data_IF_410115242567
#
_entry.id   IF_410115242567
#
_cell.length_a   1.000
_cell.length_b   1.000
_cell.length_c   1.000
_cell.angle_alpha   90.00
_cell.angle_beta   90.00
_cell.angle_gamma   90.00
#
_symmetry.space_group_name_H-M   'P 1'
#
loop_
_entity.id
_entity.type
_entity.pdbx_description
1 polymer ?
#
# COMPACT_ATOMS: atom_id res chain seq x y z
N UNK A 1 14.37 -7.90 -10.95
CA UNK A 1 14.04 -7.76 -9.51
C UNK A 1 12.69 -7.70 -8.87
N UNK A 2 12.22 -7.76 -8.79
CA UNK A 2 10.29 -8.22 -8.27
C UNK A 2 10.43 -7.79 -7.23
N UNK A 3 9.74 -6.69 -6.97
CA UNK A 3 9.66 -5.30 -5.68
C UNK A 3 7.53 -5.78 -5.51
N UNK A 4 7.85 -6.72 -4.04
CA UNK A 4 6.46 -6.35 -3.82
C UNK A 4 6.37 -5.45 -2.96
N UNK A 5 5.54 -4.15 -2.92
CA UNK A 5 5.15 -3.08 -2.49
C UNK A 5 4.03 -2.91 -1.63
N UNK A 6 4.03 -2.96 -0.24
CA UNK A 6 2.93 -2.86 0.45
C UNK A 6 2.75 -1.69 1.13
N UNK A 7 1.62 -1.23 1.63
CA UNK A 7 1.01 -0.15 3.05
C UNK A 7 -0.51 -0.69 3.29
N UNK A 8 -0.46 -0.50 4.74
CA UNK A 8 -1.98 -0.65 4.89
C UNK A 8 -2.55 0.91 5.29
N UNK A 9 -3.17 1.67 5.19
CA UNK A 9 -3.97 2.70 5.06
C UNK A 9 -5.49 2.32 5.52
N UNK A 10 -6.08 3.68 6.66
CA UNK A 10 -7.67 3.72 7.18
C UNK A 10 -8.40 4.72 5.89
N UNK A 11 -9.32 4.30 5.36
CA UNK A 11 -10.24 4.88 4.27
C UNK A 11 -11.28 5.17 5.28
N UNK A 12 -11.68 6.64 5.31
CA UNK A 12 -12.99 7.10 6.09
C UNK A 12 -13.31 8.71 5.31
N UNK A 13 -14.89 8.43 5.34
CA UNK A 13 -15.48 9.61 4.53
C UNK A 13 -15.11 10.96 5.77
N UNK A 14 -14.63 11.96 5.41
CA UNK A 14 -14.92 13.31 6.14
C UNK A 14 -15.69 14.10 5.37
N UNK A 15 -16.82 14.21 5.50
CA UNK A 15 -17.86 15.61 4.82
C UNK A 15 -17.57 16.37 5.63
N UNK A 16 -16.96 17.17 5.34
CA UNK A 16 -16.71 18.74 5.81
C UNK A 16 -16.56 19.77 4.20
N UNK A 17 -17.97 19.94 3.79
CA UNK A 17 -18.58 21.53 2.59
C UNK A 17 -17.55 22.87 4.22
N UNK A 18 -16.89 22.92 3.32
CA UNK A 18 -16.67 24.79 4.02
C UNK A 18 -17.69 26.41 4.14
N UNK A 19 -18.28 25.29 3.30
CA UNK A 19 -19.56 26.78 3.64
C UNK A 19 -20.86 26.15 4.08
N UNK A 20 -21.44 25.23 4.85
CA UNK A 20 -22.45 24.90 5.17
C UNK A 20 -22.12 23.71 6.58
N UNK A 21 -22.40 24.64 7.68
CA UNK A 21 -22.35 24.21 8.66
C UNK A 21 -24.08 23.30 9.14
N UNK A 22 -24.28 22.15 9.15
CA UNK A 22 -24.97 21.37 9.64
C UNK A 22 -24.57 20.36 11.17
N UNK A 23 -25.21 20.74 12.41
CA UNK A 23 -24.87 20.28 13.31
C UNK A 23 -25.40 18.60 12.76
N UNK A 24 -24.83 17.63 12.66
CA UNK A 24 -25.16 16.33 12.34
C UNK A 24 -24.77 15.47 13.93
N UNK A 25 -25.27 15.20 15.02
CA UNK A 25 -24.62 14.54 16.19
C UNK A 25 -24.19 13.02 15.92
N UNK A 26 -24.18 12.97 15.17
CA UNK A 26 -23.27 11.42 14.50
C UNK A 26 -22.06 11.57 13.57
N UNK A 27 -21.64 11.92 13.90
CA UNK A 27 -20.60 12.09 12.16
C UNK A 27 -19.90 10.10 12.58
N UNK A 28 -21.17 10.06 10.94
CA UNK A 28 -20.17 7.92 11.35
C UNK A 28 -19.08 7.92 10.43
N UNK A 29 -18.23 7.92 12.16
CA UNK A 29 -16.59 7.20 11.86
C UNK A 29 -16.45 6.05 11.15
N UNK A 30 -16.89 5.81 10.08
CA UNK A 30 -16.01 3.91 9.15
C UNK A 30 -15.63 4.14 8.77
N UNK A 31 -14.41 3.61 8.94
CA UNK A 31 -13.09 2.99 7.60
C UNK A 31 -12.40 1.57 7.99
N UNK A 32 -11.34 1.89 7.18
CA UNK A 32 -11.16 -0.22 7.30
C UNK A 32 -10.01 -0.09 6.83
N UNK A 33 -9.30 -0.64 7.55
CA UNK A 33 -7.41 -0.92 7.50
C UNK A 33 -7.56 -1.57 5.92
N UNK A 34 -6.97 -1.17 4.68
CA UNK A 34 -6.79 -2.49 3.42
C UNK A 34 -5.00 -2.26 3.01
N UNK A 35 -4.44 -3.44 2.86
CA UNK A 35 -3.44 -3.99 2.26
C UNK A 35 -3.71 -4.08 0.70
N UNK A 36 -2.42 -4.05 0.09
CA UNK A 36 -2.86 -4.00 -1.30
C UNK A 36 -1.28 -4.29 -1.62
N UNK A 37 -0.81 -5.24 -2.62
CA UNK A 37 0.32 -5.08 -3.02
C UNK A 37 0.28 -4.97 -4.75
N UNK A 38 1.59 -4.53 -4.72
CA UNK A 38 1.93 -4.66 -6.35
C UNK A 38 3.04 -5.21 -6.80
N UNK A 39 3.26 -6.10 -7.80
CA UNK A 39 4.34 -6.99 -8.28
C UNK A 39 4.37 -7.56 -9.93
N UNK A 40 5.03 -6.95 -10.89
CA UNK A 40 5.47 -7.71 -11.94
C UNK A 40 4.21 -7.35 -12.93
N UNK A 41 3.57 -6.35 -12.54
CA UNK A 41 2.24 -5.86 -13.45
C UNK A 41 0.90 -6.10 -12.82
N UNK A 42 1.02 -6.92 -11.83
CA UNK A 42 -0.22 -7.12 -10.95
C UNK A 42 -0.57 -6.78 -9.90
N UNK A 43 -1.87 -6.73 -9.04
CA UNK A 43 -2.37 -5.97 -8.07
C UNK A 43 -2.69 -7.27 -7.44
N UNK A 44 -1.74 -7.73 -5.97
CA UNK A 44 -2.19 -7.89 -5.01
C UNK A 44 -3.22 -7.83 -3.66
N UNK A 45 -4.06 -8.44 -3.25
CA UNK A 45 -5.40 -7.68 -2.80
C UNK A 45 -6.89 -7.34 -3.70
N UNK A 46 -7.23 -6.09 -3.04
CA UNK A 46 -7.06 -5.87 -1.11
C UNK A 46 -7.42 -6.74 -0.20
N UNK A 47 -6.80 -6.45 0.71
CA UNK A 47 -7.22 -7.44 1.97
C UNK A 47 -7.34 -6.49 3.06
N UNK A 48 -8.58 -6.81 3.51
CA UNK A 48 -9.31 -5.89 4.43
C UNK A 48 -8.95 -6.40 5.53
N UNK A 49 -8.81 -5.61 7.01
CA UNK A 49 -8.58 -6.04 8.35
C UNK A 49 -9.75 -5.90 8.90
N UNK A 50 -10.01 -6.56 9.87
CA UNK A 50 -11.29 -6.58 10.39
C UNK A 50 -11.28 -5.60 11.70
N UNK A 51 -10.13 -5.20 12.05
CA UNK A 51 -9.68 -4.18 13.67
C UNK A 51 -8.41 -3.33 13.06
N UNK A 52 -8.41 -2.82 13.93
CA UNK A 52 -7.07 -1.65 13.94
C UNK A 52 -5.59 -2.42 13.62
N UNK A 53 -5.04 -2.08 12.47
CA UNK A 53 -3.59 -2.87 12.37
C UNK A 53 -2.56 -2.68 13.54
N UNK A 54 -2.20 -3.80 14.01
CA UNK A 54 -1.26 -4.04 14.85
C UNK A 54 0.08 -5.30 14.37
N UNK A 55 0.90 -5.15 15.69
CA UNK A 55 2.06 -5.90 14.66
C UNK A 55 1.70 -7.59 14.85
N UNK A 56 1.01 -8.09 15.88
CA UNK A 56 0.15 -9.37 15.53
C UNK A 56 -1.08 -9.73 14.35
N UNK A 57 -1.19 -8.74 14.68
CA UNK A 57 -1.95 -8.72 13.01
C UNK A 57 -1.59 -8.68 11.78
N UNK A 58 -0.29 -8.07 11.51
CA UNK A 58 0.33 -8.13 10.43
C UNK A 58 1.05 -8.88 10.13
N UNK A 59 1.41 -9.68 11.62
CA UNK A 59 2.02 -11.03 11.35
C UNK A 59 1.45 -12.27 10.79
N UNK A 60 0.20 -12.10 11.26
CA UNK A 60 -0.29 -13.11 11.29
C UNK A 60 -0.96 -13.04 9.61
N UNK A 61 -1.19 -11.67 9.13
CA UNK A 61 -1.58 -11.78 7.49
C UNK A 61 0.06 -12.05 6.90
N UNK A 62 1.05 -11.84 6.75
CA UNK A 62 2.52 -12.27 6.34
C UNK A 62 2.76 -13.83 6.14
N UNK A 63 2.04 -14.25 7.62
CA UNK A 63 2.20 -15.84 7.62
C UNK A 63 1.64 -16.66 7.08
N UNK A 64 -0.07 -16.25 7.07
CA UNK A 64 -1.28 -16.92 6.87
C UNK A 64 -1.99 -16.68 5.40
N UNK A 65 -1.93 -15.08 5.35
CA UNK A 65 -2.70 -15.12 3.99
C UNK A 65 -1.37 -14.35 2.83
N UNK A 66 -0.54 -13.76 2.96
CA UNK A 66 0.54 -13.71 2.01
C UNK A 66 1.05 -14.67 1.22
N UNK A 67 1.11 -15.08 1.74
CA UNK A 67 2.02 -16.86 1.16
C UNK A 67 0.67 -17.42 0.04
N UNK A 68 -0.24 -17.32 0.52
CA UNK A 68 -1.49 -18.23 -0.64
C UNK A 68 -1.77 -16.91 -1.51
N UNK A 69 -1.63 -15.48 -1.39
CA UNK A 69 -1.48 -14.32 -2.54
C UNK A 69 -1.00 -14.66 -3.16
N UNK A 70 0.63 -15.16 -2.83
CA UNK A 70 1.82 -15.25 -3.68
C UNK A 70 1.84 -16.57 -4.62
N UNK A 71 0.90 -17.69 -4.29
CA UNK A 71 0.86 -18.88 -4.75
C UNK A 71 0.41 -18.95 -6.25
N UNK A 72 -0.29 -17.86 -7.11
CA UNK A 72 -0.89 -17.72 -8.35
C UNK A 72 0.38 -17.32 -9.44
N UNK A 73 1.55 -16.31 -8.62
CA UNK A 73 2.32 -15.91 -9.40
C UNK A 73 3.85 -17.00 -9.74
N UNK A 74 4.10 -17.16 -11.42
CA UNK A 74 5.30 -17.68 -11.22
C UNK A 74 6.07 -18.30 -10.23
N UNK A 75 6.97 -19.27 -10.44
CA UNK A 75 7.83 -19.44 -9.36
C UNK A 75 8.93 -18.84 -9.57
N UNK A 76 9.44 -18.54 -10.87
CA UNK A 76 10.81 -17.78 -11.13
C UNK A 76 10.43 -16.04 -10.29
N UNK A 77 9.51 -15.46 -10.00
CA UNK A 77 9.21 -13.99 -9.52
C UNK A 77 9.10 -14.26 -8.09
N UNK A 78 8.86 -15.79 -7.41
CA UNK A 78 8.60 -15.71 -6.19
C UNK A 78 9.80 -16.27 -4.94
N UNK A 79 10.87 -16.52 -5.85
CA UNK A 79 12.39 -16.65 -5.45
C UNK A 79 13.79 -15.88 -5.61
N UNK A 80 12.83 -14.50 -6.32
CA UNK A 80 13.44 -13.72 -7.16
C UNK A 80 12.86 -11.99 -6.12
N UNK A 81 12.28 -12.70 -5.43
CA UNK A 81 10.77 -11.41 -4.94
C UNK A 81 11.60 -11.04 -3.59
N UNK A 82 11.74 -9.35 -3.87
CA UNK A 82 12.01 -8.39 -2.60
C UNK A 82 10.86 -8.03 -2.18
N UNK A 83 10.60 -8.15 -0.75
CA UNK A 83 9.28 -7.59 -0.16
C UNK A 83 9.74 -6.11 0.18
N UNK A 84 8.91 -5.16 0.12
CA UNK A 84 8.97 -4.14 0.70
C UNK A 84 7.58 -3.55 1.39
N UNK A 85 7.90 -2.42 2.67
CA UNK A 85 6.94 -1.96 3.12
C UNK A 85 7.36 -0.94 4.03
N UNK A 86 6.38 -0.25 4.59
CA UNK A 86 6.91 1.48 4.99
C UNK A 86 6.82 1.41 6.53
N UNK A 87 7.59 2.51 6.93
CA UNK A 87 8.08 2.50 8.06
C UNK A 87 6.85 2.28 9.82
N UNK A 88 5.41 2.17 9.18
CA UNK A 88 4.41 2.36 10.51
C UNK A 88 5.12 1.24 11.51
N UNK A 89 4.95 1.55 13.02
CA UNK A 89 4.66 1.15 13.95
C UNK A 89 4.31 -0.81 14.10
N UNK A 90 3.54 -0.82 13.15
CA UNK A 90 3.19 -2.25 13.28
C UNK A 90 4.20 -2.98 12.51
N UNK A 91 4.46 -2.47 11.51
CA UNK A 91 5.57 -2.79 10.40
C UNK A 91 6.98 -3.00 11.28
N UNK A 92 7.73 -2.35 11.60
CA UNK A 92 8.66 -1.97 12.37
C UNK A 92 8.93 -3.15 13.35
N UNK A 93 7.77 -3.61 14.39
CA UNK A 93 7.70 -4.53 15.22
C UNK A 93 8.78 -5.64 15.07
N UNK A 94 9.45 -6.14 16.40
CA UNK A 94 10.23 -6.98 16.32
C UNK A 94 9.93 -8.60 15.61
N UNK A 95 9.01 -8.69 16.05
CA UNK A 95 8.20 -10.21 15.95
C UNK A 95 7.83 -10.04 14.43
N UNK A 96 7.76 -9.09 13.53
CA UNK A 96 7.62 -9.05 12.20
C UNK A 96 8.55 -8.81 11.45
N UNK A 97 9.43 -8.29 11.36
CA UNK A 97 10.99 -8.21 11.41
C UNK A 97 11.52 -9.48 11.47
N UNK A 98 11.88 -9.94 12.40
CA UNK A 98 12.31 -11.99 12.69
C UNK A 98 12.19 -12.58 11.68
N UNK A 99 10.53 -12.51 11.48
CA UNK A 99 9.63 -12.82 10.44
C UNK A 99 10.21 -12.76 9.15
N UNK A 100 10.14 -11.53 8.56
CA UNK A 100 10.20 -10.56 7.43
C UNK A 100 11.60 -11.52 7.09
N UNK A 101 12.97 -11.96 7.99
CA UNK A 101 14.12 -12.06 7.96
C UNK A 101 14.26 -13.52 7.61
N UNK A 102 13.43 -14.08 8.29
CA UNK A 102 13.42 -16.06 8.03
C UNK A 102 12.96 -15.93 6.85
N UNK A 103 11.85 -15.89 6.31
CA UNK A 103 11.49 -15.80 5.24
C UNK A 103 11.58 -15.42 3.80
N UNK A 104 12.40 -14.19 3.87
CA UNK A 104 12.81 -13.66 2.92
C UNK A 104 14.21 -13.38 2.82
N UNK A 105 15.34 -13.86 3.36
CA UNK A 105 16.25 -13.99 4.00
C UNK A 105 17.49 -12.97 3.54
N UNK A 106 17.08 -12.01 3.93
CA UNK A 106 17.79 -10.08 3.90
C UNK A 106 17.25 -9.71 2.46
N UNK A 107 16.14 -10.38 1.67
CA UNK A 107 15.65 -9.77 0.33
C UNK A 107 14.33 -8.72 0.81
N UNK A 108 14.24 -8.22 2.01
CA UNK A 108 13.66 -7.09 1.89
C UNK A 108 13.69 -5.55 2.70
N UNK A 109 12.99 -4.61 2.16
CA UNK A 109 13.00 -3.05 2.11
C UNK A 109 12.32 -2.83 2.96
N UNK A 110 13.00 -2.12 4.37
CA UNK A 110 12.30 -1.63 5.55
C UNK A 110 13.06 -0.17 6.25
N UNK A 111 12.17 0.27 7.19
CA UNK A 111 12.90 1.06 7.89
C UNK A 111 14.27 0.63 9.06
N UNK A 112 13.88 -0.89 9.11
CA UNK A 112 15.24 -1.49 9.95
C UNK A 112 15.53 -2.39 9.21
N UNK A 113 15.10 -2.77 7.97
CA UNK A 113 15.44 -3.60 7.28
C UNK A 113 17.12 -4.06 7.01
N UNK A 114 17.13 -5.27 6.19
CA UNK A 114 18.57 -5.43 5.58
C UNK A 114 19.37 -4.55 4.40
N UNK A 115 17.93 -4.19 4.33
CA UNK A 115 17.59 -3.01 2.86
C UNK A 115 16.94 -1.92 3.16
N UNK A 116 17.47 -0.56 3.52
CA UNK A 116 16.90 0.66 4.68
C UNK A 116 16.28 1.38 3.37
N UNK A 117 14.85 1.62 3.64
CA UNK A 117 13.83 2.44 2.73
C UNK A 117 13.66 3.22 4.10
N UNK A 118 13.83 5.07 3.14
CA UNK A 118 14.00 5.87 3.79
C UNK A 118 12.46 6.54 4.15
N UNK A 119 12.66 6.81 5.58
CA UNK A 119 11.53 7.46 6.23
C UNK A 119 10.74 8.03 5.42
N UNK A 120 9.50 8.37 5.41
CA UNK A 120 8.53 9.58 5.11
C UNK A 120 8.57 9.63 3.89
N UNK A 121 9.04 8.29 3.04
CA UNK A 121 8.95 8.88 1.27
C UNK A 121 8.19 7.86 0.47
N UNK A 122 6.32 8.70 0.78
CA UNK A 122 5.49 8.45 -0.15
C UNK A 122 5.58 8.72 -1.74
N UNK A 123 6.88 9.70 -2.00
CA UNK A 123 7.16 10.02 -3.35
C UNK A 123 7.94 9.20 -4.12
N UNK A 124 8.64 8.00 -3.57
CA UNK A 124 9.46 6.77 -4.17
C UNK A 124 8.23 5.51 -4.03
N UNK A 125 6.77 5.82 -3.60
CA UNK A 125 6.48 4.40 -3.11
C UNK A 125 5.17 4.57 -4.24
N UNK A 126 5.15 3.45 -4.91
CA UNK A 126 4.01 3.69 -5.55
C UNK A 126 2.54 3.42 -5.22
N UNK A 127 2.41 2.38 -4.47
CA UNK A 127 1.11 2.75 -3.25
C UNK A 127 0.88 3.93 -3.01
N UNK A 128 1.75 4.55 -2.56
CA UNK A 128 1.52 5.89 -2.20
C UNK A 128 0.93 7.12 -3.20
N UNK A 129 2.11 7.09 -4.33
CA UNK A 129 2.06 8.51 -5.57
C UNK A 129 0.86 7.99 -6.70
N UNK A 130 0.61 6.81 -7.05
CA UNK A 130 -0.56 6.16 -8.02
C UNK A 130 -1.37 5.45 -7.35
N UNK A 131 -1.72 4.27 -6.36
CA UNK A 131 -2.29 3.38 -5.97
C UNK A 131 -3.48 4.30 -5.29
N UNK A 132 -2.90 4.17 -4.28
CA UNK A 132 -3.93 4.99 -2.77
C UNK A 132 -5.05 6.54 -3.50
N UNK A 133 -3.86 7.20 -4.89
CA UNK A 133 -4.88 8.32 -5.25
C UNK A 133 -5.88 7.98 -5.85
N UNK A 134 -5.14 7.43 -7.23
CA UNK A 134 -6.78 6.62 -8.22
C UNK A 134 -7.66 5.79 -7.48
N UNK A 135 -7.49 4.88 -6.22
CA UNK A 135 -8.05 4.11 -5.83
C UNK A 135 -9.45 5.36 -5.19
N UNK A 136 -8.74 6.39 -4.52
CA UNK A 136 -9.71 7.52 -3.70
C UNK A 136 -10.57 8.45 -4.78
N UNK A 137 -9.95 8.68 -6.24
CA UNK A 137 -10.63 8.79 -7.24
C UNK A 137 -12.31 8.10 -7.63
N UNK A 138 -11.95 7.28 -8.08
CA UNK A 138 -12.82 6.15 -8.30
C UNK A 138 -13.88 5.78 -7.22
N UNK A 139 -13.18 5.53 -5.77
CA UNK A 139 -14.18 5.13 -5.09
C UNK A 139 -15.60 6.13 -4.38
N UNK A 140 -15.16 7.58 -4.10
CA UNK A 140 -15.58 8.95 -4.39
C UNK A 140 -15.73 9.76 -4.97
N UNK A 141 -15.95 9.28 -6.45
CA UNK A 141 -16.81 9.92 -7.69
C UNK A 141 -18.30 9.67 -6.98
N UNK A 142 -18.33 8.64 -6.89
CA UNK A 142 -19.61 8.22 -5.58
C UNK A 142 -19.65 8.13 -4.53
N UNK A 143 -19.85 8.76 -3.74
CA UNK A 143 -19.50 8.51 -2.50
C UNK A 143 -20.15 7.08 -1.59
N UNK A 144 -19.48 6.38 -0.92
CA UNK A 144 -20.20 5.21 -0.38
C UNK A 144 -20.72 6.21 0.75
N UNK A 145 -22.12 4.81 1.71
CA UNK A 145 -22.55 5.42 2.46
C UNK A 145 -22.80 4.73 3.44
N UNK A 146 -22.09 3.31 3.54
CA UNK A 146 -21.48 2.59 4.79
C UNK A 146 -20.10 1.74 4.25
N UNK A 147 -19.77 1.27 5.27
CA UNK A 147 -18.43 0.31 5.13
C UNK A 147 -18.23 -1.02 3.99
N UNK A 148 -19.53 -1.82 4.06
CA UNK A 148 -19.66 -2.89 3.00
C UNK A 148 -19.44 -2.20 1.64
N UNK A 149 -19.85 -0.77 1.24
CA UNK A 149 -20.16 -0.61 0.07
C UNK A 149 -19.05 -0.06 -0.03
N UNK A 150 -18.12 0.59 0.69
CA UNK A 150 -16.86 0.70 0.55
C UNK A 150 -16.20 -0.02 0.43
N UNK A 151 -15.85 -1.28 1.11
CA UNK A 151 -15.59 -2.43 0.74
C UNK A 151 -15.40 -2.82 -0.42
N UNK A 152 -16.51 -2.68 -0.77
CA UNK A 152 -16.90 -3.25 -2.57
C UNK A 152 -16.40 -2.22 -3.40
N UNK A 153 -16.59 -1.01 -3.17
CA UNK A 153 -15.87 -0.21 -4.03
C UNK A 153 -14.77 -0.05 -4.50
N UNK A 154 -13.91 -0.33 -3.48
CA UNK A 154 -12.87 -0.71 -3.22
C UNK A 154 -12.23 -2.02 -3.91
N UNK A 155 -13.22 -3.01 -3.55
CA UNK A 155 -12.55 -4.31 -4.48
C UNK A 155 -12.82 -4.41 -6.15
N UNK A 156 -14.14 -3.36 -5.96
CA UNK A 156 -14.26 -3.20 -7.55
C UNK A 156 -13.18 -2.04 -8.17
N UNK A 157 -12.92 -1.22 -7.74
CA UNK A 157 -11.69 -0.35 -8.18
C UNK A 157 -9.82 -0.89 -8.36
N UNK A 158 -9.82 -2.25 -7.51
CA UNK A 158 -9.08 -2.87 -8.02
C UNK A 158 -8.84 -4.21 -8.64
N UNK A 159 -10.17 -4.21 -9.33
CA UNK A 159 -10.22 -5.36 -10.09
C UNK A 159 -10.51 -4.47 -12.02
N UNK A 160 -10.34 -3.28 -11.96
CA UNK A 160 -10.68 -2.60 -12.91
C UNK A 160 -9.00 -1.94 -13.06
N UNK A 161 -8.44 -2.44 -12.35
CA UNK A 161 -6.72 -1.48 -12.47
C UNK A 161 -6.43 -2.54 -13.63
N UNK A 162 -5.72 -2.23 -14.55
CA UNK A 162 -5.19 -2.60 -15.75
C UNK A 162 -3.44 -2.77 -15.18
N UNK A 163 -2.64 -3.99 -16.42
CA UNK A 163 -1.29 -4.41 -16.32
C UNK A 163 -0.51 -3.01 -16.68
N UNK A 164 -1.19 -2.45 -17.55
CA UNK A 164 -0.45 -1.31 -17.98
C UNK A 164 -0.02 -0.58 -17.56
N UNK A 165 -1.43 0.21 -16.36
CA UNK A 165 -1.72 1.17 -15.49
C UNK A 165 -0.60 0.96 -14.39
N UNK A 166 -0.59 -0.49 -13.94
CA UNK A 166 0.10 -0.50 -12.70
C UNK A 166 1.74 -0.57 -13.31
N UNK A 167 2.62 -1.07 -14.25
CA UNK A 167 3.59 -1.39 -14.89
C UNK A 167 4.48 -0.15 -15.54
N UNK A 168 3.24 0.97 -16.03
CA UNK A 168 3.76 2.12 -15.85
C UNK A 168 4.28 3.03 -14.16
N UNK A 169 3.18 2.30 -13.30
CA UNK A 169 3.79 3.39 -12.32
C UNK A 169 5.02 2.70 -11.53
N UNK A 170 5.20 1.19 -11.81
CA UNK A 170 6.06 0.47 -11.00
C UNK A 170 7.16 0.04 -12.05
N UNK A 171 7.23 0.50 -12.90
CA UNK A 171 8.81 0.81 -13.88
C UNK A 171 8.86 2.40 -13.88
N UNK A 172 8.25 2.68 -14.74
CA UNK A 172 8.93 4.04 -15.61
C UNK A 172 8.71 5.23 -14.51
N UNK A 173 7.48 5.16 -13.65
CA UNK A 173 7.22 6.08 -12.69
C UNK A 173 8.21 5.76 -11.08
N UNK A 174 8.81 4.47 -10.90
CA UNK A 174 9.59 4.20 -10.05
C UNK A 174 11.41 4.83 -10.01
N UNK A 175 11.60 4.45 -11.79
CA UNK A 175 12.74 4.90 -11.58
C UNK A 175 13.09 6.60 -12.04
N UNK A 176 11.71 7.31 -12.48
CA UNK A 176 12.05 8.61 -12.59
C UNK A 176 11.84 9.00 -11.47
N UNK A 177 10.96 8.86 -10.29
CA UNK A 177 11.21 8.78 -9.15
C UNK A 177 12.39 8.97 -8.39
N UNK A 178 13.23 7.70 -7.97
CA UNK A 178 14.10 7.47 -7.99
C UNK A 178 15.50 8.32 -8.69
N UNK A 179 15.25 8.71 -9.42
CA UNK A 179 16.41 9.41 -10.35
C UNK A 179 16.15 10.99 -9.95
N UNK A 180 14.83 11.51 -9.70
CA UNK A 180 14.68 12.51 -9.36
C UNK A 180 15.22 12.49 -8.27
N UNK A 181 14.87 11.70 -6.90
CA UNK A 181 15.11 11.90 -5.99
C UNK A 181 16.85 11.95 -6.07
N UNK A 182 17.51 11.38 -6.36
CA UNK A 182 18.63 11.44 -6.54
C UNK A 182 19.65 12.44 -6.86
N UNK A 183 19.27 13.06 -8.12
CA UNK A 183 19.33 14.59 -8.34
C UNK A 183 19.38 15.50 -7.11
N UNK A 184 18.23 15.09 -6.68
CA UNK A 184 17.72 16.69 -5.82
C UNK A 184 18.40 15.63 -4.10
N UNK A 185 19.35 15.25 -4.18
CA UNK A 185 20.35 14.76 -3.02
C UNK A 185 19.16 14.40 -1.75
N UNK A 186 18.12 13.40 -1.96
CA UNK A 186 17.06 13.41 -1.51
C UNK A 186 15.93 14.30 -0.11
N UNK A 187 16.55 15.47 -1.46
CA UNK A 187 15.28 16.20 -1.00
C UNK A 187 13.79 16.18 -1.72
N UNK A 188 12.68 16.58 -1.28
CA UNK A 188 11.45 16.59 -2.23
C UNK A 188 11.18 17.27 -3.68
N UNK A 189 11.04 16.87 -4.61
CA UNK A 189 11.22 16.61 -5.78
C UNK A 189 9.82 16.51 -6.68
N UNK A 190 8.68 16.45 -5.82
CA UNK A 190 7.22 16.48 -6.86
C UNK A 190 7.39 17.73 -7.58
N UNK A 191 7.90 18.67 -7.55
CA UNK A 191 7.71 20.05 -8.41
C UNK A 191 8.05 19.80 -9.62
N UNK A 192 8.72 18.40 -9.95
CA UNK A 192 9.92 18.23 -10.96
C UNK A 192 9.15 16.87 -11.64
N UNK A 193 7.69 16.36 -11.40
CA UNK A 193 7.15 15.64 -11.60
C UNK A 193 5.61 15.57 -12.54
#
# INVERSE_FOLDING_TARGET
>A
MELLISKTIVYGQIYVNPHWAVDSRHQTVWGTNVWCGLIGGKLLGPYFYEENLNARRYLAFLTNVLPLMLENLPLATRQTLYFQHDGAPAHNAHIVRDHLNRVYEGKWFGTYGPIEWPARSPDITPLDFFLWGHLKTIVYADPPVNLAELKNKIVVACNNLTENQIMSATNRGCLQRFQLCVENHGANFEQFI
#
